data_IF_484205465568
#
_entry.id   IF_484205465568
#
_cell.length_a   1.000
_cell.length_b   1.000
_cell.length_c   1.000
_cell.angle_alpha   90.00
_cell.angle_beta   90.00
_cell.angle_gamma   90.00
#
_symmetry.space_group_name_H-M   'P 1'
#
loop_
_entity.id
_entity.type
_entity.pdbx_description
1 polymer ?
#
# COMPACT_ATOMS: atom_id res chain seq x y z
N UNK A 1 28.76 10.82 -34.61
CA UNK A 1 27.57 10.74 -33.97
C UNK A 1 27.62 10.17 -32.87
N UNK A 2 27.83 10.77 -31.61
CA UNK A 2 28.11 10.12 -30.10
C UNK A 2 26.60 8.91 -29.87
N UNK A 3 27.34 7.86 -29.29
CA UNK A 3 26.37 7.09 -29.16
C UNK A 3 26.09 7.40 -27.36
N UNK A 4 24.63 7.42 -28.04
CA UNK A 4 23.91 7.87 -26.35
C UNK A 4 23.86 6.96 -25.10
N UNK A 5 25.32 6.96 -24.72
CA UNK A 5 25.56 6.08 -23.74
C UNK A 5 24.79 6.23 -22.08
N UNK A 6 22.98 5.05 -22.36
CA UNK A 6 22.05 4.91 -21.70
C UNK A 6 23.33 4.47 -20.23
N UNK A 7 23.05 5.78 -19.49
CA UNK A 7 23.59 6.01 -18.15
C UNK A 7 22.38 4.81 -17.66
N UNK A 8 22.62 3.22 -17.10
CA UNK A 8 21.65 2.61 -16.60
C UNK A 8 21.78 2.97 -14.90
N UNK A 9 20.61 3.98 -15.06
CA UNK A 9 20.19 4.24 -13.50
C UNK A 9 19.65 2.88 -13.09
N UNK A 10 20.65 2.41 -11.74
CA UNK A 10 19.86 1.82 -11.02
C UNK A 10 18.37 1.53 -11.34
N UNK A 11 17.70 0.63 -11.47
CA UNK A 11 16.19 0.82 -11.71
C UNK A 11 15.58 0.20 -10.57
N UNK A 12 14.87 1.20 -9.92
CA UNK A 12 13.97 0.94 -8.69
C UNK A 12 13.08 -0.39 -9.09
N UNK A 13 12.82 -1.29 -7.76
CA UNK A 13 12.05 -2.54 -8.06
C UNK A 13 10.35 -1.83 -8.49
N UNK A 14 10.01 -2.50 -9.31
CA UNK A 14 8.51 -2.02 -9.59
C UNK A 14 7.62 -2.51 -8.16
N UNK A 15 7.91 -3.55 -8.26
CA UNK A 15 7.30 -4.47 -6.86
C UNK A 15 7.33 -3.57 -5.50
N UNK A 16 8.24 -2.66 -5.13
CA UNK A 16 8.98 -2.62 -4.17
C UNK A 16 9.19 -0.95 -3.71
N UNK A 17 9.64 -0.50 -4.80
CA UNK A 17 10.21 0.58 -4.74
C UNK A 17 11.74 0.70 -4.17
N UNK A 18 12.17 -0.05 -3.95
CA UNK A 18 13.63 -0.38 -3.01
C UNK A 18 14.89 -0.89 -4.16
N UNK A 19 15.83 -0.03 -4.30
CA UNK A 19 16.99 -0.40 -5.20
C UNK A 19 18.17 -1.51 -5.23
N UNK A 20 17.65 -1.94 -3.88
CA UNK A 20 18.98 -2.67 -3.62
C UNK A 20 18.71 -3.91 -4.28
N UNK A 21 17.77 -4.28 -5.53
CA UNK A 21 17.70 -5.56 -5.91
C UNK A 21 16.72 -5.11 -7.21
N UNK A 22 16.95 -6.26 -8.20
CA UNK A 22 16.03 -5.64 -9.41
C UNK A 22 14.86 -6.51 -9.12
N UNK A 23 13.68 -5.62 -10.37
CA UNK A 23 12.72 -6.04 -9.97
C UNK A 23 11.87 -7.89 -10.50
N UNK A 24 12.94 -8.41 -10.22
CA UNK A 24 13.22 -9.76 -10.98
C UNK A 24 13.19 -10.62 -9.78
N UNK A 25 14.27 -10.57 -8.92
CA UNK A 25 14.41 -11.08 -7.52
C UNK A 25 13.42 -9.67 -6.48
N UNK A 26 12.49 -9.27 -7.06
CA UNK A 26 11.80 -8.87 -5.45
C UNK A 26 11.19 -10.13 -5.19
N UNK A 27 10.99 -10.34 -3.78
CA UNK A 27 9.81 -11.23 -2.96
C UNK A 27 8.78 -10.68 -3.21
N UNK A 28 8.39 -9.07 -2.87
CA UNK A 28 6.94 -8.86 -3.46
C UNK A 28 6.41 -9.22 -4.66
N UNK A 29 7.16 -9.41 -5.79
CA UNK A 29 6.92 -9.95 -7.32
C UNK A 29 5.81 -10.82 -7.21
N UNK A 30 5.56 -11.59 -6.42
CA UNK A 30 4.25 -13.10 -5.88
C UNK A 30 3.86 -12.68 -5.05
N UNK A 31 3.73 -11.93 -4.02
CA UNK A 31 2.89 -11.25 -3.25
C UNK A 31 2.01 -9.69 -3.15
N UNK A 32 1.16 -9.82 -4.13
CA UNK A 32 0.21 -8.40 -4.54
C UNK A 32 0.05 -7.47 -3.37
N UNK A 33 -0.39 -7.94 -1.85
CA UNK A 33 -0.56 -7.66 -0.68
C UNK A 33 0.68 -6.69 -0.24
N UNK A 34 1.59 -7.02 -0.99
CA UNK A 34 3.25 -6.69 -0.38
C UNK A 34 3.94 -5.60 -1.71
N UNK A 35 3.15 -5.02 -2.49
CA UNK A 35 3.68 -4.49 -3.80
C UNK A 35 3.21 -3.18 -3.40
N UNK A 36 3.77 -2.03 -3.59
CA UNK A 36 3.57 -0.45 -3.20
C UNK A 36 3.85 -0.01 -4.54
N UNK A 37 3.03 0.83 -5.26
CA UNK A 37 3.55 1.89 -6.39
C UNK A 37 4.44 2.91 -5.88
N UNK A 38 5.62 3.17 -6.66
CA UNK A 38 6.48 4.17 -6.43
C UNK A 38 6.08 5.35 -6.54
N UNK A 39 4.81 5.52 -7.57
CA UNK A 39 4.18 6.99 -7.94
C UNK A 39 3.09 7.31 -6.64
N UNK A 40 1.99 6.80 -6.54
CA UNK A 40 1.14 7.00 -5.93
C UNK A 40 1.20 6.30 -4.20
N UNK A 41 1.70 5.50 -4.17
CA UNK A 41 2.08 4.79 -2.69
C UNK A 41 0.93 3.44 -2.21
N UNK A 42 0.34 3.36 -3.37
CA UNK A 42 -0.98 2.55 -3.53
C UNK A 42 -0.28 0.68 -3.55
N UNK A 43 -1.43 0.21 -2.76
CA UNK A 43 -1.13 -1.11 -2.77
C UNK A 43 -1.47 -1.97 -4.19
N UNK A 44 -0.30 -1.62 -5.21
CA UNK A 44 -0.29 -2.73 -6.38
C UNK A 44 1.05 -2.45 -7.24
N UNK A 45 1.34 -3.23 -7.85
CA UNK A 45 2.92 -2.70 -8.95
C UNK A 45 2.95 -1.64 -9.31
N UNK A 46 4.10 -1.15 -8.93
CA UNK A 46 4.27 0.02 -9.82
C UNK A 46 4.00 0.56 -11.50
N UNK A 47 3.80 -0.21 -12.19
CA UNK A 47 3.14 -0.41 -13.75
C UNK A 47 1.59 -0.81 -13.80
N UNK A 48 1.21 -0.97 -12.66
CA UNK A 48 -0.57 -1.22 -12.45
C UNK A 48 -1.25 -0.26 -12.92
N UNK A 49 -1.98 -0.86 -14.30
CA UNK A 49 -3.62 -0.12 -14.60
C UNK A 49 -4.72 0.91 -13.03
N UNK A 50 -3.98 0.16 -12.57
CA UNK A 50 -4.99 0.63 -11.00
C UNK A 50 -4.44 1.95 -10.47
N UNK A 51 -3.02 2.49 -11.03
CA UNK A 51 -2.20 3.79 -10.24
C UNK A 51 -3.02 4.57 -10.85
N UNK A 52 -3.17 6.11 -10.48
CA UNK A 52 -4.24 6.82 -11.06
C UNK A 52 -3.08 7.65 -11.83
N UNK A 53 -2.04 7.46 -11.44
CA UNK A 53 -1.20 8.55 -11.98
C UNK A 53 -0.73 7.82 -13.11
N UNK A 54 -0.71 6.72 -13.49
CA UNK A 54 -0.34 6.17 -14.63
C UNK A 54 -1.79 5.91 -15.65
N UNK A 55 -2.95 6.02 -15.34
CA UNK A 55 -4.41 6.37 -15.54
C UNK A 55 -4.30 7.51 -16.56
N UNK A 56 -4.17 8.78 -15.58
CA UNK A 56 -3.90 10.13 -16.10
C UNK A 56 -2.89 10.17 -17.69
N UNK A 57 -2.25 10.15 -16.94
CA UNK A 57 -0.79 9.90 -18.23
C UNK A 57 -1.32 9.18 -19.38
N UNK A 58 -2.03 8.16 -19.34
CA UNK A 58 -2.18 7.22 -20.64
C UNK A 58 -3.76 8.22 -20.87
N UNK A 59 -4.53 8.73 -20.14
CA UNK A 59 -5.67 9.60 -21.04
C UNK A 59 -5.57 10.80 -21.45
N UNK A 60 -4.06 11.95 -21.43
CA UNK A 60 -3.72 12.26 -21.72
C UNK A 60 -2.56 12.05 -23.24
N UNK A 61 -2.45 11.18 -23.28
CA UNK A 61 -1.84 10.60 -24.66
C UNK A 61 -2.91 10.18 -25.36
N UNK A 62 -3.88 9.69 -25.22
CA UNK A 62 -4.90 9.07 -25.70
C UNK A 62 -4.90 7.43 -25.78
N UNK A 63 -4.07 6.80 -24.90
CA UNK A 63 -3.84 5.60 -24.82
C UNK A 63 -5.48 5.10 -23.99
N UNK A 64 -6.20 4.54 -24.94
CA UNK A 64 -7.25 3.98 -24.29
C UNK A 64 -7.14 2.22 -23.70
N UNK A 65 -7.88 2.14 -22.66
CA UNK A 65 -7.73 0.66 -22.10
C UNK A 65 -8.04 -0.39 -22.72
N UNK A 66 -7.81 -1.51 -22.79
CA UNK A 66 -8.53 -2.37 -23.33
C UNK A 66 -9.67 -3.36 -22.67
N UNK A 67 -10.83 -3.28 -23.23
CA UNK A 67 -11.80 -3.99 -22.56
C UNK A 67 -11.95 -5.01 -21.65
N UNK A 68 -10.80 -5.84 -21.62
CA UNK A 68 -10.05 -6.44 -20.13
C UNK A 68 -9.87 -5.77 -19.01
N UNK A 69 -9.05 -4.70 -19.32
CA UNK A 69 -8.05 -3.73 -18.15
C UNK A 69 -9.42 -2.92 -17.62
N UNK A 70 -10.22 -2.71 -17.92
CA UNK A 70 -11.69 -2.15 -18.19
C UNK A 70 -12.37 -2.49 -16.75
N UNK A 71 -12.73 -4.09 -17.10
CA UNK A 71 -13.22 -4.81 -16.28
C UNK A 71 -12.69 -4.94 -15.13
N UNK A 72 -11.17 -4.96 -15.27
CA UNK A 72 -10.46 -5.25 -13.54
C UNK A 72 -10.51 -3.65 -12.85
N UNK A 73 -10.77 -2.62 -13.13
CA UNK A 73 -10.57 -1.30 -13.06
C UNK A 73 -12.09 -1.38 -12.22
N UNK A 74 -13.59 -1.81 -12.74
CA UNK A 74 -14.56 -1.56 -12.07
C UNK A 74 -14.84 -2.67 -10.98
N UNK A 75 -14.28 -4.03 -10.97
CA UNK A 75 -14.16 -4.85 -10.16
C UNK A 75 -13.52 -4.39 -8.88
N UNK A 76 -12.42 -3.93 -8.72
CA UNK A 76 -11.61 -3.12 -8.10
C UNK A 76 -11.69 -2.10 -7.33
N UNK A 77 -12.81 -1.37 -8.00
CA UNK A 77 -13.87 0.08 -7.39
C UNK A 77 -15.16 -0.39 -6.54
N UNK A 78 -15.74 -1.37 -7.11
CA UNK A 78 -16.34 -2.39 -6.50
C UNK A 78 -16.16 -2.89 -5.01
N UNK A 79 -14.70 -3.67 -4.77
CA UNK A 79 -14.43 -4.39 -3.66
C UNK A 79 -14.29 -3.15 -2.57
N UNK A 80 -13.20 -1.90 -3.04
CA UNK A 80 -12.86 -1.03 -2.02
C UNK A 80 -14.09 -0.35 -1.40
N UNK A 81 -15.41 -0.14 -2.09
CA UNK A 81 -16.68 0.67 -1.58
C UNK A 81 -17.11 -0.71 -0.65
N UNK A 82 -16.90 -1.98 -0.90
CA UNK A 82 -17.39 -2.52 0.12
C UNK A 82 -16.31 -2.97 1.47
N UNK A 83 -15.43 -3.18 1.26
CA UNK A 83 -14.39 -2.82 2.44
C UNK A 83 -14.52 -1.62 3.30
N UNK A 84 -14.60 -0.74 2.17
CA UNK A 84 -15.01 0.86 3.69
C UNK A 84 -16.43 0.31 4.37
N UNK A 85 -17.50 -0.10 4.05
CA UNK A 85 -18.75 -0.21 4.99
C UNK A 85 -18.35 -1.63 5.85
N UNK A 86 -17.76 -2.23 5.49
CA UNK A 86 -17.78 -3.13 6.72
C UNK A 86 -16.61 -2.17 7.82
N UNK A 87 -15.41 -1.73 7.26
CA UNK A 87 -15.00 -1.03 8.49
C UNK A 87 -15.66 0.51 9.62
N UNK A 88 -16.86 0.73 8.68
CA UNK A 88 -17.34 2.00 9.77
C UNK A 88 -18.14 0.60 10.81
N UNK A 89 -18.71 -0.81 10.40
CA UNK A 89 -19.44 -1.49 11.66
C UNK A 89 -18.49 -1.84 12.20
N UNK A 90 -17.59 -1.91 12.51
CA UNK A 90 -16.21 -2.05 13.56
C UNK A 90 -15.17 -0.96 13.85
N UNK A 91 -16.16 0.46 13.81
CA UNK A 91 -15.51 0.97 15.03
C UNK A 91 -16.05 0.42 16.68
N UNK A 92 -15.36 -0.18 17.40
CA UNK A 92 -15.24 -0.71 18.53
C UNK A 92 -15.11 0.37 19.41
N UNK A 93 -15.65 1.56 20.31
CA UNK A 93 -15.23 2.58 20.78
C UNK A 93 -14.24 2.82 21.56
N UNK A 94 -12.79 2.93 21.62
CA UNK A 94 -11.86 2.73 22.20
C UNK A 94 -11.94 3.58 23.59
N UNK A 95 -12.70 3.63 24.50
CA UNK A 95 -12.63 4.33 25.37
C UNK A 95 -10.78 4.19 26.34
N UNK A 96 -10.25 5.62 25.52
CA UNK A 96 -8.83 5.71 25.82
C UNK A 96 -8.73 5.64 27.82
N UNK A 97 -10.05 6.12 28.38
CA UNK A 97 -9.92 6.14 30.09
C UNK A 97 -9.09 5.46 30.70
N UNK A 98 -9.84 3.93 30.04
CA UNK A 98 -9.69 2.60 30.96
C UNK A 98 -8.25 2.05 31.16
N UNK A 99 -7.35 2.54 30.07
CA UNK A 99 -5.88 1.61 30.26
C UNK A 99 -5.26 2.25 31.20
N UNK A 100 -5.63 3.80 31.67
CA UNK A 100 -4.10 4.10 32.67
C UNK A 100 -4.38 3.87 33.91
N UNK A 101 -6.28 3.63 34.29
CA UNK A 101 -6.16 3.60 35.94
C UNK A 101 -5.80 2.38 36.25
N UNK A 102 -5.74 1.32 35.33
CA UNK A 102 -5.61 -0.31 35.88
C UNK A 102 -3.68 -0.44 36.18
N UNK A 103 -3.23 0.03 35.60
CA UNK A 103 -1.64 0.37 35.55
C UNK A 103 -1.29 1.01 36.85
N UNK A 104 -2.19 1.95 37.03
CA UNK A 104 -1.29 2.59 38.65
C UNK A 104 -2.05 1.83 40.00
N UNK A 105 -3.02 1.28 40.10
CA UNK A 105 -3.64 0.27 40.96
C UNK A 105 -2.81 -0.70 40.96
N UNK A 106 -2.20 -1.54 39.95
CA UNK A 106 -0.97 -2.91 40.57
C UNK A 106 0.19 -2.28 40.88
N UNK A 107 0.62 -1.14 40.86
CA UNK A 107 1.87 -0.12 41.17
C UNK A 107 1.53 -0.33 42.47
N UNK A 108 -0.06 0.31 42.78
CA UNK A 108 0.04 0.42 44.27
C UNK A 108 0.12 -0.45 45.60
N UNK A 109 -0.74 -2.12 44.61
CA UNK A 109 -0.65 -3.45 45.61
C UNK A 109 0.78 -3.70 45.52
N UNK A 110 1.26 -3.72 44.82
CA UNK A 110 2.90 -4.54 44.99
C UNK A 110 3.71 -3.69 45.81
N UNK A 111 3.61 -2.26 45.54
CA UNK A 111 4.01 -1.28 46.95
C UNK A 111 3.63 -1.81 48.43
N UNK A 112 2.70 -1.87 48.55
CA UNK A 112 1.77 -2.11 49.93
C UNK A 112 2.45 -3.65 50.29
N UNK A 113 2.02 -4.07 49.41
CA UNK A 113 2.76 -5.82 49.58
C UNK A 113 4.22 -6.02 50.07
N UNK A 114 4.62 -5.05 50.20
CA UNK A 114 6.75 -5.18 50.64
C UNK A 114 7.03 -3.75 51.33
N UNK A 115 5.76 -4.02 52.14
CA UNK A 115 6.00 -2.84 53.33
C UNK A 115 5.97 -3.86 54.36
#
# INVERSE_FOLDING_TARGET
IEPFRKRLQQKTSKYCGMKSHKSEDCSHKKKPNNQKCIMCRGKHASDSVLCPVIRKVREKIGIHFSREKVVILKKEKKQETQVHKQNEKKAIPINSQNVWKKKAEQRQKEADERT
#
